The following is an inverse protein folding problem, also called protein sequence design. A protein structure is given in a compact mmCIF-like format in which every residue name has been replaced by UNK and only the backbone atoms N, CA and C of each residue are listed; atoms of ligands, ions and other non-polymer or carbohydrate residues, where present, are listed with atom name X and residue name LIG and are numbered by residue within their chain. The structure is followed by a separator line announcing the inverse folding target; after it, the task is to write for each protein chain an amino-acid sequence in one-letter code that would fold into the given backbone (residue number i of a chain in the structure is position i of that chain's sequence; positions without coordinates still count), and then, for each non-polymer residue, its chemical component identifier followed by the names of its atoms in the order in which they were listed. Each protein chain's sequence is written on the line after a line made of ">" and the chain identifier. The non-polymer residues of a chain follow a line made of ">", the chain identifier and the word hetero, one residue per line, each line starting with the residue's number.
data_IF_108833595355
#
_entry.id   IF_108833595355
#
_cell.length_a   1.000
_cell.length_b   1.000
_cell.length_c   1.000
_cell.angle_alpha   90.00
_cell.angle_beta   90.00
_cell.angle_gamma   90.00
#
_symmetry.space_group_name_H-M   'P 1'
#
loop_
_entity.id
_entity.type
_entity.pdbx_description
1 polymer ?
#
# COMPACT_ATOMS: atom_id res chain seq x y z
N UNK A 1 15.07 17.04 -21.70
CA UNK A 1 15.86 16.97 -22.43
C UNK A 1 17.15 17.96 -22.42
N UNK A 2 18.74 17.49 -22.25
CA UNK A 2 19.78 17.69 -21.87
C UNK A 2 20.85 17.00 -22.61
N UNK A 3 21.19 17.73 -23.85
CA UNK A 3 23.09 16.89 -24.29
C UNK A 3 24.01 17.36 -24.10
N UNK A 4 25.39 16.40 -23.85
CA UNK A 4 26.41 17.19 -24.15
C UNK A 4 27.35 16.53 -24.78
N UNK A 5 28.14 17.10 -25.65
CA UNK A 5 29.75 15.99 -26.21
C UNK A 5 30.78 16.92 -25.36
N UNK A 6 31.60 16.11 -25.35
CA UNK A 6 33.00 16.44 -25.30
C UNK A 6 34.05 15.08 -25.91
N UNK A 7 35.14 15.62 -26.31
CA UNK A 7 36.03 15.00 -27.21
C UNK A 7 36.63 13.81 -26.25
N UNK A 8 36.89 13.70 -25.21
CA UNK A 8 37.63 12.09 -24.24
C UNK A 8 35.96 11.93 -23.32
N UNK A 9 34.76 12.86 -23.47
CA UNK A 9 33.97 12.45 -22.86
C UNK A 9 32.69 11.34 -23.84
N UNK A 10 32.92 11.56 -24.88
CA UNK A 10 32.00 11.00 -25.85
C UNK A 10 30.57 11.67 -26.43
N UNK A 11 29.33 10.88 -26.46
CA UNK A 11 28.56 11.79 -26.38
C UNK A 11 27.01 11.24 -25.36
N UNK A 12 26.49 12.42 -24.64
CA UNK A 12 26.15 12.84 -23.52
C UNK A 12 24.54 12.47 -23.70
N UNK A 13 23.79 12.00 -23.29
CA UNK A 13 22.07 12.60 -22.95
C UNK A 13 21.83 12.08 -21.72
N UNK A 14 21.14 13.26 -20.97
CA UNK A 14 19.95 12.99 -20.17
C UNK A 14 18.60 13.42 -20.68
N UNK A 15 17.76 12.15 -20.22
CA UNK A 15 16.35 12.57 -21.04
C UNK A 15 15.27 11.92 -20.15
N UNK A 16 13.93 12.36 -20.34
CA UNK A 16 12.93 12.01 -19.71
C UNK A 16 11.80 11.87 -20.50
N UNK A 17 11.00 10.83 -20.28
CA UNK A 17 9.47 10.11 -20.96
C UNK A 17 8.60 9.91 -19.66
N UNK A 18 7.33 10.29 -20.45
CA UNK A 18 6.11 9.98 -19.10
C UNK A 18 5.35 9.51 -20.32
N UNK A 19 4.67 8.03 -19.70
CA UNK A 19 3.62 6.96 -20.15
C UNK A 19 2.94 6.35 -19.54
N UNK A 20 1.58 6.68 -19.25
CA UNK A 20 0.21 6.21 -18.67
C UNK A 20 0.68 6.36 -17.11
N UNK A 21 0.79 7.91 -16.96
CA UNK A 21 0.92 8.05 -15.25
C UNK A 21 2.40 7.86 -14.82
N UNK A 22 3.24 7.16 -15.49
CA UNK A 22 5.13 6.80 -14.90
C UNK A 22 5.78 7.60 -15.72
N UNK A 23 6.82 7.96 -15.24
CA UNK A 23 8.11 8.80 -15.98
C UNK A 23 9.13 8.42 -15.30
N UNK A 24 10.11 8.38 -16.48
CA UNK A 24 11.32 7.67 -16.16
C UNK A 24 12.30 8.50 -16.86
N UNK A 25 13.32 8.81 -16.03
CA UNK A 25 14.70 9.63 -16.30
C UNK A 25 15.98 8.28 -16.87
N UNK A 26 16.07 8.65 -18.06
CA UNK A 26 17.31 8.35 -18.69
C UNK A 26 18.57 8.74 -19.21
N UNK A 27 19.61 8.66 -18.28
CA UNK A 27 21.17 9.12 -18.75
C UNK A 27 22.33 8.17 -19.37
N UNK A 28 21.93 8.63 -20.35
CA UNK A 28 23.25 7.59 -21.37
C UNK A 28 24.69 8.34 -21.33
N UNK A 29 25.66 7.90 -21.11
CA UNK A 29 26.90 8.85 -21.46
C UNK A 29 27.98 8.15 -22.53
N UNK A 30 28.89 8.68 -22.67
CA UNK A 30 30.21 7.72 -23.44
C UNK A 30 30.02 7.11 -24.53
N UNK A 31 28.81 7.24 -25.76
CA UNK A 31 28.38 6.64 -26.83
C UNK A 31 29.89 7.37 -27.36
N UNK A 32 29.74 6.17 -28.95
CA UNK A 32 30.92 6.69 -29.45
C UNK A 32 30.22 7.67 -30.90
N UNK A 33 28.87 7.81 -30.23
CA UNK A 33 28.08 8.88 -31.57
C UNK A 33 26.85 8.94 -31.42
N UNK A 34 26.14 10.26 -31.84
CA UNK A 34 24.79 10.72 -31.81
C UNK A 34 23.81 9.56 -31.87
N UNK A 35 23.84 8.51 -33.21
CA UNK A 35 23.29 7.86 -33.23
C UNK A 35 22.92 6.91 -32.16
N UNK A 36 24.07 6.35 -31.59
CA UNK A 36 24.40 5.76 -30.81
C UNK A 36 23.55 5.80 -29.65
N UNK A 37 24.02 7.30 -28.97
CA UNK A 37 22.94 7.74 -28.17
C UNK A 37 21.98 7.97 -27.79
N UNK A 38 20.96 8.34 -29.27
CA UNK A 38 19.92 7.63 -29.00
C UNK A 38 19.09 6.89 -29.38
N UNK A 39 19.94 5.96 -29.98
CA UNK A 39 18.98 4.30 -30.14
C UNK A 39 19.17 3.86 -28.23
N UNK A 40 20.53 3.80 -27.49
CA UNK A 40 20.48 3.36 -26.07
C UNK A 40 19.57 3.90 -25.42
N UNK A 41 18.99 5.50 -25.68
CA UNK A 41 18.32 6.03 -24.94
C UNK A 41 16.58 5.56 -24.71
N UNK A 42 16.40 5.12 -26.29
CA UNK A 42 15.18 4.92 -26.57
C UNK A 42 14.96 3.36 -25.80
N UNK A 43 16.06 3.09 -26.05
CA UNK A 43 15.76 1.13 -25.48
C UNK A 43 15.68 1.62 -24.07
N UNK A 44 16.51 2.13 -22.99
CA UNK A 44 16.57 2.54 -21.88
C UNK A 44 15.19 2.94 -21.27
N UNK A 45 14.20 4.23 -22.10
CA UNK A 45 12.71 4.53 -21.33
C UNK A 45 12.07 3.00 -21.84
N UNK A 46 12.44 2.23 -23.05
CA UNK A 46 11.47 0.84 -23.61
C UNK A 46 10.98 0.18 -22.98
N UNK A 47 12.34 -0.16 -22.36
CA UNK A 47 12.79 -0.99 -21.35
C UNK A 47 12.40 -1.03 -19.92
N UNK A 48 12.13 0.22 -19.56
CA UNK A 48 11.06 0.91 -18.32
C UNK A 48 9.70 0.67 -18.60
N UNK A 49 9.38 1.07 -19.62
CA UNK A 49 8.32 1.32 -19.81
C UNK A 49 7.44 -0.55 -19.90
N UNK A 50 8.23 -1.05 -21.03
CA UNK A 50 7.38 -2.14 -20.68
C UNK A 50 7.66 -3.21 -19.76
N UNK A 51 8.55 -3.04 -19.04
CA UNK A 51 8.73 -3.97 -17.74
C UNK A 51 8.45 -3.53 -16.36
N UNK A 52 7.68 -2.59 -16.08
CA UNK A 52 7.63 -1.83 -14.69
C UNK A 52 5.99 -1.41 -15.33
N UNK A 53 4.64 -1.46 -13.80
CA UNK A 53 4.20 -0.42 -13.94
C UNK A 53 3.29 -0.46 -12.03
N UNK A 54 2.86 0.68 -11.98
CA UNK A 54 2.33 0.87 -11.01
C UNK A 54 1.21 -0.09 -10.16
N UNK A 55 1.54 -0.71 -9.26
CA UNK A 55 0.43 -1.57 -8.79
C UNK A 55 -0.02 -0.91 -7.96
N UNK A 56 -1.31 -0.43 -7.52
CA UNK A 56 -2.10 -0.14 -6.33
C UNK A 56 -2.46 -1.19 -5.49
N UNK A 57 -2.18 -1.36 -4.74
CA UNK A 57 -1.82 -2.52 -3.35
C UNK A 57 -3.10 -2.74 -2.76
N UNK A 58 -4.34 -1.40 -2.20
CA UNK A 58 -4.34 -1.47 -0.63
C UNK A 58 -6.01 -0.88 -1.20
N UNK A 59 -6.67 -0.81 -2.57
CA UNK A 59 -8.05 0.22 -2.93
C UNK A 59 -9.06 0.14 -2.13
N UNK A 60 -9.62 0.81 -1.73
CA UNK A 60 -10.59 1.06 -1.02
C UNK A 60 -11.80 0.10 -0.86
N UNK A 61 -12.00 -0.55 -2.03
CA UNK A 61 -13.00 -1.13 -2.29
C UNK A 61 -12.38 -2.75 -2.52
N UNK A 62 -11.41 -3.13 -2.50
CA UNK A 62 -10.96 -4.38 -2.33
C UNK A 62 -11.60 -5.56 -1.61
N UNK A 63 -11.77 -6.60 -2.06
CA UNK A 63 -12.43 -7.79 -1.07
C UNK A 63 -11.93 -8.23 0.45
N UNK A 64 -10.59 -7.53 0.31
CA UNK A 64 -10.07 -7.48 1.70
C UNK A 64 -10.30 -6.92 2.96
N UNK A 65 -11.01 -7.19 3.77
CA UNK A 65 -11.20 -6.82 4.88
C UNK A 65 -10.47 -7.01 6.32
N UNK A 66 -9.86 -6.03 6.89
CA UNK A 66 -9.29 -5.75 8.44
C UNK A 66 -10.34 -5.53 8.99
N UNK A 67 -10.14 -6.34 10.56
CA UNK A 67 -10.53 -6.20 11.84
C UNK A 67 -10.11 -6.25 13.17
N UNK A 68 -10.78 -5.79 14.04
CA UNK A 68 -9.98 -5.82 15.62
C UNK A 68 -11.18 -6.03 16.30
N UNK A 69 -10.92 -7.67 17.33
CA UNK A 69 -11.52 -7.47 18.39
C UNK A 69 -12.10 -6.30 19.45
N UNK A 70 -13.17 -6.51 20.00
CA UNK A 70 -13.44 -5.01 20.81
C UNK A 70 -13.95 -6.00 22.07
N UNK A 71 -13.12 -5.38 23.07
CA UNK A 71 -13.64 -6.14 24.51
C UNK A 71 -14.14 -4.95 25.22
N UNK A 72 -15.53 -5.57 25.50
CA UNK A 72 -16.60 -4.61 26.20
C UNK A 72 -17.25 -3.33 25.55
N UNK A 73 -17.21 -3.69 24.09
CA UNK A 73 -17.97 -2.88 22.99
C UNK A 73 -19.22 -3.30 22.62
N UNK A 74 -20.16 -2.06 22.30
CA UNK A 74 -21.55 -2.36 21.94
C UNK A 74 -21.32 -3.78 20.53
N UNK A 75 -19.98 -3.94 19.73
CA UNK A 75 -20.19 -4.91 18.80
C UNK A 75 -18.17 -4.95 19.03
N UNK A 76 -18.39 -6.78 18.80
CA UNK A 76 -17.59 -7.34 18.83
C UNK A 76 -15.85 -7.46 18.63
N UNK A 77 -16.24 -6.08 17.48
CA UNK A 77 -15.38 -6.07 16.32
C UNK A 77 -15.77 -4.79 15.19
N UNK A 78 -14.62 -4.40 15.04
CA UNK A 78 -14.36 -2.70 14.32
C UNK A 78 -13.58 -2.66 12.88
N UNK A 79 -14.32 -2.84 12.13
CA UNK A 79 -13.77 -2.64 10.80
C UNK A 79 -12.40 -2.00 10.86
N UNK A 80 -11.27 -2.60 10.04
CA UNK A 80 -10.60 -1.58 9.59
C UNK A 80 -10.01 -1.20 8.10
N UNK A 81 -9.56 -0.32 7.68
CA UNK A 81 -9.13 0.39 6.62
C UNK A 81 -7.28 0.91 6.86
N UNK A 82 -7.00 1.17 5.66
CA UNK A 82 -5.61 1.43 5.03
C UNK A 82 -5.71 3.29 5.41
N UNK A 83 -5.14 4.13 5.55
CA UNK A 83 -5.31 5.30 5.93
C UNK A 83 -4.89 5.87 4.84
N UNK A 84 -3.88 5.51 3.64
CA UNK A 84 -4.03 5.76 2.18
C UNK A 84 -3.63 4.70 1.63
N UNK A 85 -3.49 4.60 0.11
CA UNK A 85 -3.88 4.04 -1.03
C UNK A 85 -2.11 3.65 -1.15
N UNK A 86 -1.74 2.96 -1.39
CA UNK A 86 -0.35 2.14 -1.54
C UNK A 86 -0.41 2.00 -3.26
N UNK A 87 0.73 2.47 -3.94
CA UNK A 87 1.40 2.50 -5.33
C UNK A 87 2.15 1.67 -5.46
N UNK A 88 3.25 1.25 -5.64
CA UNK A 88 4.56 0.80 -5.96
C UNK A 88 4.86 0.29 -7.63
N UNK A 89 6.00 0.56 -7.78
CA UNK A 89 6.50 0.64 -9.02
C UNK A 89 7.03 -0.81 -8.82
N UNK A 90 7.00 -2.10 -9.79
CA UNK A 90 6.95 -3.11 -9.90
C UNK A 90 7.17 -3.75 -11.21
N UNK A 91 7.93 -4.71 -11.25
CA UNK A 91 7.85 -5.67 -12.29
C UNK A 91 6.65 -6.31 -11.84
N UNK A 92 6.31 -7.41 -13.24
CA UNK A 92 5.21 -8.49 -12.63
C UNK A 92 5.87 -9.53 -11.60
N UNK A 93 7.71 -9.86 -12.32
CA UNK A 93 7.76 -11.06 -11.30
C UNK A 93 8.09 -10.29 -9.86
N UNK A 94 8.14 -8.77 -9.35
CA UNK A 94 8.29 -8.71 -8.00
C UNK A 94 7.23 -8.19 -7.50
N UNK A 95 5.87 -8.45 -8.51
CA UNK A 95 4.74 -8.21 -7.59
C UNK A 95 4.29 -9.74 -7.52
N UNK A 96 4.55 -10.79 -7.93
CA UNK A 96 3.86 -11.51 -7.49
C UNK A 96 4.88 -12.06 -6.35
N UNK A 97 6.33 -12.16 -6.06
CA UNK A 97 7.05 -12.00 -4.76
C UNK A 97 6.54 -11.05 -3.35
N UNK A 98 5.63 -9.88 -3.72
CA UNK A 98 5.21 -9.14 -2.51
C UNK A 98 4.87 -9.79 -1.43
N UNK A 99 5.13 -9.65 -0.44
CA UNK A 99 4.06 -9.96 0.92
C UNK A 99 3.60 -8.44 1.65
N UNK A 100 2.19 -9.20 1.82
CA UNK A 100 1.43 -7.86 2.57
C UNK A 100 1.42 -8.52 4.30
N UNK A 101 2.01 -7.77 5.18
CA UNK A 101 1.89 -8.46 6.44
C UNK A 101 1.41 -7.38 7.03
N UNK A 102 0.02 -7.92 7.56
CA UNK A 102 -1.27 -7.10 8.70
C UNK A 102 -0.47 -6.96 10.05
N UNK A 103 -0.56 -6.04 10.55
CA UNK A 103 0.29 -6.43 12.05
C UNK A 103 -1.00 -5.67 12.67
N UNK A 104 -2.37 -6.68 13.40
CA UNK A 104 -3.08 -5.99 14.34
C UNK A 104 -3.90 -6.69 15.46
N UNK A 105 -3.69 -5.46 15.92
CA UNK A 105 -4.08 -6.64 17.96
C UNK A 105 -4.96 -7.29 17.43
N UNK A 106 -5.28 -8.84 18.06
CA UNK A 106 -6.50 -9.25 18.06
C UNK A 106 -7.19 -8.37 18.94
N UNK A 107 -6.90 -7.95 19.51
CA UNK A 107 -8.43 -7.47 20.66
C UNK A 107 -7.94 -5.76 21.03
N UNK A 108 -8.56 -4.90 21.14
CA UNK A 108 -8.74 -3.24 21.72
C UNK A 108 -9.95 -3.20 22.86
N UNK A 109 -9.35 -2.53 23.73
CA UNK A 109 -10.68 -2.20 24.94
C UNK A 109 -11.55 -1.02 23.93
N UNK A 110 -13.15 -0.97 24.88
CA UNK A 110 -13.81 0.02 24.19
C UNK A 110 -13.63 0.95 25.63
N UNK A 111 -14.16 2.17 24.91
CA UNK A 111 -14.92 3.09 23.61
C UNK A 111 -13.70 2.63 22.59
N UNK A 112 -13.97 2.50 21.30
CA UNK A 112 -13.16 2.68 20.12
C UNK A 112 -13.76 3.94 19.56
N UNK A 113 -12.88 5.12 18.95
CA UNK A 113 -13.40 5.60 17.90
C UNK A 113 -13.21 5.58 16.59
N UNK A 114 -14.16 6.84 15.95
CA UNK A 114 -13.85 6.43 14.22
C UNK A 114 -12.52 6.75 13.79
N UNK A 115 -11.94 6.48 12.95
CA UNK A 115 -10.46 7.07 12.46
C UNK A 115 -9.22 6.69 13.39
N UNK A 116 -9.92 5.81 14.35
CA UNK A 116 -8.35 5.14 15.35
C UNK A 116 -7.82 4.49 14.75
N UNK A 117 -6.25 4.68 15.02
CA UNK A 117 -4.86 4.28 14.57
C UNK A 117 -5.07 2.76 15.47
N UNK A 118 -5.30 1.58 14.95
CA UNK A 118 -5.49 0.38 15.41
C UNK A 118 -4.57 -0.64 14.69
N UNK A 119 -3.25 -0.28 14.22
CA UNK A 119 -2.05 -1.74 13.30
C UNK A 119 -1.50 -0.80 11.94
N UNK A 120 -1.31 -1.87 11.34
CA UNK A 120 -0.69 -1.27 10.21
C UNK A 120 -0.51 -2.55 9.45
N UNK A 121 -0.44 -2.24 7.76
CA UNK A 121 0.21 -2.99 6.59
C UNK A 121 1.49 -2.75 6.30
N UNK A 122 2.75 -3.91 6.57
CA UNK A 122 3.72 -3.73 6.24
C UNK A 122 3.78 -4.44 4.55
N UNK A 123 4.42 -3.64 3.65
CA UNK A 123 4.55 -4.27 2.12
C UNK A 123 6.02 -4.55 2.32
N UNK A 124 6.22 -6.22 1.90
CA UNK A 124 7.31 -6.38 2.16
C UNK A 124 7.83 -6.99 0.43
N UNK A 125 9.24 -6.94 0.29
CA UNK A 125 9.35 -7.72 -0.57
C UNK A 125 10.86 -8.68 -0.74
N UNK A 126 11.24 -9.67 -0.80
CA UNK A 126 12.70 -10.43 -0.22
C UNK A 126 13.14 -9.56 0.68
N UNK A 127 12.29 -10.05 1.96
CA UNK A 127 12.85 -9.69 3.12
C UNK A 127 13.26 -8.09 3.37
N UNK A 128 12.54 -7.24 2.59
CA UNK A 128 12.76 -5.44 3.04
C UNK A 128 11.36 -5.00 2.72
N UNK A 129 10.90 -4.39 3.54
CA UNK A 129 10.29 -3.57 3.85
C UNK A 129 10.02 -2.96 2.81
N UNK A 130 9.33 -2.61 2.31
CA UNK A 130 9.09 -1.10 1.28
C UNK A 130 8.46 -0.33 1.86
N UNK A 131 7.54 -0.24 2.18
CA UNK A 131 6.19 0.42 2.79
C UNK A 131 5.31 0.29 4.12
N UNK A 132 5.10 0.89 4.78
CA UNK A 132 4.21 0.82 5.81
C UNK A 132 3.21 1.90 5.90
N UNK A 133 1.46 1.39 6.19
CA UNK A 133 1.06 2.05 6.40
C UNK A 133 -0.23 2.29 7.13
N UNK A 134 -0.72 2.97 7.89
CA UNK A 134 -1.73 2.51 9.36
C UNK A 134 -2.67 2.47 8.70
N UNK A 135 -3.35 1.26 9.82
CA UNK A 135 -4.54 1.38 9.43
C UNK A 135 -5.70 1.47 10.86
N UNK A 136 -6.75 2.09 10.42
CA UNK A 136 -7.61 2.94 11.43
C UNK A 136 -8.99 2.37 11.06
N UNK A 137 -9.67 2.55 12.38
CA UNK A 137 -11.25 2.01 12.24
C UNK A 137 -12.11 3.17 11.63
N UNK A 138 -13.41 2.46 11.09
CA UNK A 138 -13.91 2.78 10.29
C UNK A 138 -15.12 3.48 10.78
N UNK A 139 -15.30 3.16 11.89
CA UNK A 139 -16.62 3.23 12.61
C UNK A 139 -16.14 3.37 14.30
N UNK A 140 -16.93 4.25 15.16
CA UNK A 140 -16.62 4.32 16.33
C UNK A 140 -17.73 2.98 17.07
N UNK A 141 -16.82 2.63 18.10
CA UNK A 141 -17.42 1.42 18.94
C UNK A 141 -17.62 1.61 20.35
N UNK A 142 -19.20 2.29 21.07
CA UNK A 142 -19.24 2.58 22.09
C UNK A 142 -19.40 1.52 23.20
N UNK A 143 -18.85 1.68 24.71
CA UNK A 143 -18.72 0.60 25.62
C UNK A 143 -19.88 -0.03 26.00
N UNK A 144 -20.60 -1.27 25.87
CA UNK A 144 -21.01 -1.61 26.65
C UNK A 144 -21.87 -1.50 27.64
N UNK A 145 -23.07 -0.62 27.43
CA UNK A 145 -24.31 -0.34 29.05
C UNK A 145 -24.47 -1.33 29.52
N UNK A 146 -24.13 -1.18 31.00
CA UNK A 146 -24.50 -2.10 32.16
C UNK A 146 -26.17 -2.73 31.92
N UNK A 147 -26.86 -1.79 31.71
CA UNK A 147 -28.16 -2.25 31.37
C UNK A 147 -28.99 -2.81 30.35
N UNK A 148 -27.60 -3.19 29.00
CA UNK A 148 -27.99 -3.84 28.40
C UNK A 148 -27.42 -5.54 28.57
N UNK A 149 -26.35 -5.76 29.53
CA UNK A 149 -26.02 -6.37 29.98
C UNK A 149 -27.35 -7.42 30.98
N UNK A 150 -27.96 -6.79 31.62
CA UNK A 150 -29.16 -6.93 32.51
C UNK A 150 -30.55 -7.10 31.65
N UNK A 151 -30.53 -6.95 30.89
CA UNK A 151 -31.56 -6.51 29.89
C UNK A 151 -31.38 -8.07 29.01
N UNK A 152 -30.25 -8.81 28.52
CA UNK A 152 -29.56 -9.85 27.79
C UNK A 152 -29.69 -10.86 28.98
N UNK A 153 -29.67 -10.54 30.43
CA UNK A 153 -29.29 -12.31 31.38
C UNK A 153 -31.18 -12.06 31.54
N UNK A 154 -32.11 -11.19 31.80
CA UNK A 154 -33.06 -11.72 31.84
C UNK A 154 -33.84 -12.27 30.91
N UNK A 155 -33.61 -11.76 29.61
CA UNK A 155 -34.13 -12.48 28.80
C UNK A 155 -34.25 -14.09 28.01
N UNK A 156 -33.09 -14.12 28.78
CA UNK A 156 -32.25 -15.39 28.80
C UNK A 156 -32.80 -16.80 29.74
N UNK A 157 -33.23 -16.45 30.53
CA UNK A 157 -33.84 -16.40 31.36
C UNK A 157 -35.49 -17.20 31.64
N UNK A 158 -35.73 -16.39 30.76
CA UNK A 158 -37.45 -17.12 30.62
C UNK A 158 -37.08 -18.11 29.25
N UNK A 159 -36.65 -18.98 29.55
CA UNK A 159 -36.70 -19.89 28.29
C UNK A 159 -36.77 -21.34 28.51
N UNK A 160 -36.92 -21.69 30.39
CA UNK A 160 -37.20 -22.96 30.64
C UNK A 160 -38.35 -23.41 31.39
N UNK A 161 -39.33 -23.52 30.78
CA UNK A 161 -40.58 -24.15 31.09
C UNK A 161 -41.26 -24.94 30.19
#
# INVERSE_FOLDING_TARGET
>A
MKTGYHRRAGFNLVSTAKRDGQRYISIVLGTKNSRMRSKSTRHLLDYGFDNYQNFELNKIDADVSYSAGVKGGELENVSLRATETVSLLLSAEXHRRLEIWPQIPAQTGAPVKAEQKLGTLEYWLDGKXLKEVALQTEFAVPEQSIFSELTSMLTNXSGTN
#
